data_IF_844146658687
#
_entry.id   IF_844146658687
#
_cell.length_a   1.000
_cell.length_b   1.000
_cell.length_c   1.000
_cell.angle_alpha   90.00
_cell.angle_beta   90.00
_cell.angle_gamma   90.00
#
_symmetry.space_group_name_H-M   'P 1'
#
loop_
_entity.id
_entity.type
_entity.pdbx_description
1 polymer ?
#
# COMPACT_ATOMS: atom_id res chain seq x y z
N UNK A 1 27.12 -9.72 5.54
CA UNK A 1 25.69 -10.02 4.91
C UNK A 1 26.02 -8.93 4.16
N UNK A 2 26.15 -8.49 2.86
CA UNK A 2 25.88 -7.50 2.42
C UNK A 2 24.34 -7.87 2.02
N UNK A 3 23.97 -6.45 2.27
CA UNK A 3 22.44 -5.52 2.41
C UNK A 3 21.82 -5.91 1.03
N UNK A 4 20.58 -7.02 0.38
CA UNK A 4 20.45 -6.66 -0.45
C UNK A 4 20.06 -5.93 -1.40
N UNK A 5 20.68 -5.58 -2.46
CA UNK A 5 20.54 -4.19 -3.34
C UNK A 5 19.17 -3.95 -3.53
N UNK A 6 18.03 -3.47 -2.77
CA UNK A 6 16.70 -3.17 -3.45
C UNK A 6 17.28 -2.60 -5.05
N UNK A 7 16.22 -2.51 -5.64
CA UNK A 7 16.26 -2.19 -6.62
C UNK A 7 15.50 -0.87 -6.79
N UNK A 8 16.76 -0.12 -7.14
CA UNK A 8 16.50 1.60 -7.06
C UNK A 8 14.97 1.71 -7.38
N UNK A 9 14.48 3.09 -7.12
CA UNK A 9 13.01 3.44 -7.99
C UNK A 9 13.49 3.71 -9.29
N UNK A 10 14.07 4.49 -9.27
CA UNK A 10 15.23 4.26 -11.04
C UNK A 10 15.08 3.39 -11.77
N UNK A 11 15.47 2.31 -11.49
CA UNK A 11 15.52 0.81 -12.05
C UNK A 11 13.90 0.27 -12.43
N UNK A 12 13.24 0.43 -11.32
CA UNK A 12 11.92 -0.09 -11.06
C UNK A 12 10.97 0.64 -12.18
N UNK A 13 11.17 1.74 -12.59
CA UNK A 13 10.60 2.69 -13.32
C UNK A 13 10.78 3.19 -14.64
N UNK A 14 12.50 2.80 -15.07
CA UNK A 14 12.68 2.64 -16.10
C UNK A 14 12.69 1.51 -17.04
N UNK A 15 11.44 0.01 -16.55
CA UNK A 15 11.02 -1.00 -16.99
C UNK A 15 9.69 -0.17 -17.62
N UNK A 16 9.01 0.73 -16.99
CA UNK A 16 8.01 1.48 -17.83
C UNK A 16 7.50 2.44 -17.78
N UNK A 17 7.91 3.20 -19.15
CA UNK A 17 7.82 4.86 -19.41
C UNK A 17 6.12 5.54 -19.20
N UNK A 18 5.35 4.24 -19.88
CA UNK A 18 3.63 4.59 -19.50
C UNK A 18 2.81 4.55 -18.27
N UNK A 19 3.51 3.72 -17.04
CA UNK A 19 3.56 3.55 -15.72
C UNK A 19 3.90 4.87 -15.01
N UNK A 20 5.23 5.24 -15.44
CA UNK A 20 5.74 6.82 -15.30
C UNK A 20 4.97 7.69 -15.13
N UNK A 21 4.30 7.57 -16.67
CA UNK A 21 3.71 8.74 -17.00
C UNK A 21 2.23 9.42 -16.63
N UNK A 22 1.69 7.88 -16.11
CA UNK A 22 0.19 7.81 -15.28
C UNK A 22 0.48 8.27 -14.02
N UNK A 23 1.45 7.76 -13.17
CA UNK A 23 1.29 7.96 -12.17
C UNK A 23 1.71 9.22 -11.88
N UNK A 24 2.29 9.76 -12.93
CA UNK A 24 2.43 11.73 -12.56
C UNK A 24 1.26 12.34 -12.67
N UNK A 25 0.89 11.88 -13.91
CA UNK A 25 -0.60 12.68 -13.98
C UNK A 25 -1.93 12.32 -13.31
N UNK A 26 -1.75 10.88 -12.34
CA UNK A 26 -2.75 10.47 -10.96
C UNK A 26 -2.18 11.69 -10.11
N UNK A 27 -0.86 12.17 -9.89
CA UNK A 27 -0.58 12.90 -8.53
C UNK A 27 -0.59 14.63 -8.71
N UNK A 28 -0.62 14.65 -9.58
CA UNK A 28 -0.68 16.35 -10.45
C UNK A 28 -2.27 16.37 -10.07
N UNK A 29 -3.20 15.12 -10.39
CA UNK A 29 -4.76 15.71 -10.31
C UNK A 29 -5.03 15.55 -8.68
N UNK A 30 -4.63 14.38 -8.02
CA UNK A 30 -4.65 14.66 -6.67
C UNK A 30 -3.82 15.91 -6.20
N UNK A 31 -3.15 16.63 -5.85
CA UNK A 31 -3.04 17.65 -6.04
C UNK A 31 -3.35 19.10 -6.37
N UNK A 32 -4.08 19.11 -7.19
CA UNK A 32 -4.75 20.13 -8.13
C UNK A 32 -6.70 20.03 -7.88
N UNK A 33 -6.68 18.68 -7.01
CA UNK A 33 -8.60 18.32 -7.10
C UNK A 33 -9.01 19.07 -6.30
N UNK A 34 -10.16 19.98 -6.66
CA UNK A 34 -11.11 20.02 -6.24
C UNK A 34 -12.42 18.93 -5.59
N UNK A 35 -12.12 18.08 -6.08
CA UNK A 35 -13.28 16.70 -5.77
C UNK A 35 -12.45 15.29 -5.57
N UNK A 36 -12.22 15.04 -4.31
CA UNK A 36 -11.19 14.83 -3.79
C UNK A 36 -11.94 12.73 -3.74
N UNK A 37 -13.14 13.09 -3.73
CA UNK A 37 -13.56 11.48 -3.33
C UNK A 37 -13.29 10.85 -5.72
N UNK A 38 -13.71 11.85 -6.21
CA UNK A 38 -13.58 11.53 -7.56
C UNK A 38 -12.27 10.74 -8.13
N UNK A 39 -11.09 12.02 -7.42
CA UNK A 39 -9.65 11.50 -7.41
C UNK A 39 -9.51 9.96 -7.20
N UNK A 40 -9.85 9.96 -5.79
CA UNK A 40 -9.86 8.36 -4.79
C UNK A 40 -9.91 7.40 -5.44
N UNK A 41 -11.21 7.90 -6.45
CA UNK A 41 -12.24 6.70 -7.07
C UNK A 41 -11.11 6.52 -7.97
N UNK A 42 -10.94 7.41 -8.61
CA UNK A 42 -9.65 7.09 -10.08
C UNK A 42 -8.67 6.37 -9.78
N UNK A 43 -7.86 6.42 -8.62
CA UNK A 43 -6.51 5.89 -7.94
C UNK A 43 -7.03 4.43 -7.57
N UNK A 44 -8.50 4.21 -7.16
CA UNK A 44 -8.49 2.83 -7.13
C UNK A 44 -8.81 1.65 -8.65
N UNK A 45 -9.43 2.85 -8.60
CA UNK A 45 -9.85 2.25 -10.67
C UNK A 45 -8.39 1.69 -11.55
N UNK A 46 -7.75 2.64 -11.08
CA UNK A 46 -6.58 1.89 -11.66
C UNK A 46 -5.53 1.49 -11.58
N UNK A 47 -5.54 1.13 -9.67
CA UNK A 47 -5.03 0.21 -9.16
C UNK A 47 -5.60 -1.28 -9.50
N UNK A 48 -6.87 -1.29 -9.44
CA UNK A 48 -7.67 -2.30 -10.15
C UNK A 48 -7.28 -2.86 -11.07
N UNK A 49 -6.91 -1.89 -12.09
CA UNK A 49 -6.36 -2.34 -13.52
C UNK A 49 -5.08 -3.05 -13.43
N UNK A 50 -4.42 -3.06 -12.67
CA UNK A 50 -2.78 -3.99 -12.34
C UNK A 50 -2.95 -5.16 -11.33
N UNK A 51 -3.99 -5.46 -11.58
CA UNK A 51 -3.96 -7.33 -11.19
C UNK A 51 -3.31 -8.65 -12.49
N UNK A 52 -2.74 -8.35 -12.07
CA UNK A 52 -1.11 -9.65 -12.74
C UNK A 52 -0.36 -8.92 -12.53
N UNK A 53 0.02 -7.74 -12.35
CA UNK A 53 1.50 -7.11 -12.31
C UNK A 53 2.09 -8.35 -11.45
N UNK A 54 3.65 -8.17 -11.63
CA UNK A 54 4.17 -9.07 -11.10
C UNK A 54 4.21 -8.28 -9.52
N UNK A 55 4.83 -9.37 -8.68
CA UNK A 55 4.78 -8.68 -7.28
C UNK A 55 6.04 -8.13 -7.16
N UNK A 56 6.92 -7.57 -7.76
CA UNK A 56 7.82 -6.38 -7.93
C UNK A 56 7.75 -5.45 -8.65
N UNK A 57 6.68 -4.74 -8.97
CA UNK A 57 6.16 -3.88 -10.08
C UNK A 57 6.10 -2.59 -9.48
N UNK A 58 6.47 -1.98 -10.28
CA UNK A 58 5.84 -0.06 -9.46
C UNK A 58 4.38 0.20 -9.45
N UNK A 59 3.35 -0.91 -9.85
CA UNK A 59 1.93 -0.61 -8.94
C UNK A 59 2.25 -1.24 -8.32
N UNK A 60 2.27 -2.23 -7.74
CA UNK A 60 2.04 -3.04 -6.91
C UNK A 60 3.07 -2.44 -5.58
N UNK A 61 4.10 -1.43 -5.74
CA UNK A 61 4.69 -0.61 -4.92
C UNK A 61 4.02 0.54 -4.45
N UNK A 62 3.41 1.24 -5.35
CA UNK A 62 2.52 2.01 -5.45
C UNK A 62 1.34 1.90 -4.53
N UNK A 63 0.22 0.94 -4.83
CA UNK A 63 -0.19 0.09 -3.76
C UNK A 63 -0.11 0.35 -2.29
N UNK A 64 0.63 -0.70 -2.17
CA UNK A 64 1.26 -1.15 -0.97
C UNK A 64 1.65 0.23 -0.22
N UNK A 65 2.16 1.69 -0.84
CA UNK A 65 2.47 2.99 -0.19
C UNK A 65 1.50 3.51 -0.15
N UNK A 66 0.53 3.92 -0.77
CA UNK A 66 -0.87 4.29 -0.30
C UNK A 66 -1.66 3.76 0.62
N UNK A 67 -1.45 2.43 0.63
CA UNK A 67 -2.29 1.74 2.06
C UNK A 67 -1.57 1.89 3.26
N UNK A 68 0.06 1.89 3.17
CA UNK A 68 0.71 2.60 4.25
C UNK A 68 0.43 3.80 4.81
N UNK A 69 0.26 4.61 3.71
CA UNK A 69 0.30 6.73 3.86
C UNK A 69 -1.61 6.92 4.51
N UNK A 70 -2.70 6.00 4.42
CA UNK A 70 -3.93 6.08 4.44
C UNK A 70 -3.77 5.50 5.87
N UNK A 71 -3.32 4.17 5.99
CA UNK A 71 -3.10 3.63 7.26
C UNK A 71 -3.07 4.46 8.65
N UNK A 72 -1.43 5.22 8.20
CA UNK A 72 -1.22 5.77 9.40
C UNK A 72 -2.20 7.25 9.42
N UNK A 73 -2.99 7.83 8.69
CA UNK A 73 -3.82 8.78 8.66
C UNK A 73 -4.89 7.55 9.58
N UNK A 74 -5.40 6.79 9.22
CA UNK A 74 -6.62 6.11 10.36
C UNK A 74 -5.77 6.07 11.66
N UNK A 75 -4.22 5.35 11.90
CA UNK A 75 -4.21 5.03 13.39
C UNK A 75 -3.78 5.84 13.71
N UNK A 76 -3.67 7.33 13.43
CA UNK A 76 -3.80 8.89 13.95
C UNK A 76 -4.91 9.44 14.41
N UNK A 77 -5.62 9.40 13.69
CA UNK A 77 -7.17 9.22 14.12
C UNK A 77 -7.69 9.06 15.18
N UNK A 78 -7.90 7.36 15.03
CA UNK A 78 -7.96 6.57 16.45
C UNK A 78 -7.49 6.76 17.61
N UNK A 79 -6.43 7.07 17.29
CA UNK A 79 -5.38 7.33 18.33
C UNK A 79 -4.59 5.76 18.84
N UNK A 80 -4.80 4.76 18.36
CA UNK A 80 -4.11 3.51 18.55
C UNK A 80 -2.70 3.02 18.97
N UNK A 81 -2.99 2.69 20.47
CA UNK A 81 -1.47 2.83 21.15
C UNK A 81 -1.47 1.20 21.71
N UNK A 82 -0.61 0.52 21.01
CA UNK A 82 -0.17 -1.08 20.91
C UNK A 82 -0.57 -1.75 19.61
N UNK A 83 -0.92 -3.24 19.87
CA UNK A 83 -0.35 -4.45 19.21
C UNK A 83 -2.13 -3.93 18.42
N UNK A 84 -2.24 -2.81 17.69
CA UNK A 84 -3.64 -3.90 16.96
C UNK A 84 -3.10 -4.07 15.50
N UNK A 85 -4.45 -4.56 15.01
CA UNK A 85 -4.34 -5.61 13.96
C UNK A 85 -4.08 -4.30 12.41
N UNK A 86 -4.35 -3.32 12.42
CA UNK A 86 -4.20 -2.15 11.33
C UNK A 86 -2.45 -2.10 11.25
N UNK A 87 -1.56 -1.98 12.45
CA UNK A 87 -0.56 -1.52 13.24
C UNK A 87 0.47 -2.44 12.96
N UNK A 88 0.03 -4.08 12.58
CA UNK A 88 0.56 -5.04 12.14
C UNK A 88 0.76 -4.94 10.82
N UNK A 89 -0.55 -5.07 9.89
CA UNK A 89 -0.37 -4.66 8.91
C UNK A 89 0.01 -4.05 7.65
N UNK A 90 0.27 -2.24 8.64
CA UNK A 90 1.01 -1.52 8.31
C UNK A 90 2.84 -1.67 8.15
N UNK A 91 2.91 -2.17 9.40
CA UNK A 91 4.44 -2.70 9.66
C UNK A 91 5.14 -3.74 8.12
N UNK A 92 4.02 -4.80 8.40
CA UNK A 92 4.28 -5.64 7.22
C UNK A 92 4.25 -5.08 5.42
N UNK A 93 3.50 -4.11 5.50
CA UNK A 93 3.38 -3.16 4.63
C UNK A 93 4.73 -2.69 3.84
N UNK A 94 5.01 -1.70 5.04
CA UNK A 94 6.47 -1.03 5.02
C UNK A 94 7.36 -1.86 5.37
N UNK A 95 7.28 -2.85 5.55
CA UNK A 95 8.56 -4.20 4.90
C UNK A 95 8.46 -4.24 3.86
N UNK A 96 7.71 -4.62 3.19
CA UNK A 96 7.36 -5.34 1.64
C UNK A 96 8.09 -3.73 1.06
N UNK A 97 7.18 -2.60 1.13
CA UNK A 97 7.88 -1.43 0.23
C UNK A 97 9.17 -0.87 0.31
N UNK A 98 10.06 -1.28 1.49
CA UNK A 98 11.21 -1.22 1.43
C UNK A 98 12.14 -2.38 1.02
N UNK A 99 11.44 -4.17 1.28
CA UNK A 99 12.55 -4.78 0.50
C UNK A 99 11.58 -5.96 -0.09
N UNK A 100 11.30 -5.67 -1.48
CA UNK A 100 10.15 -5.58 -2.24
C UNK A 100 10.45 -7.81 -2.74
N UNK A 101 9.78 -8.57 -2.20
CA UNK A 101 9.79 -9.83 -2.25
C UNK A 101 8.86 -10.88 -2.71
N UNK A 102 8.70 -11.83 -2.58
CA UNK A 102 7.30 -12.69 -2.61
C UNK A 102 6.98 -13.61 -0.95
N UNK A 103 8.31 -13.40 -0.31
CA UNK A 103 8.17 -13.83 1.02
C UNK A 103 7.51 -12.63 2.06
N UNK A 104 8.30 -10.80 1.63
CA UNK A 104 7.28 -9.96 2.55
C UNK A 104 5.71 -9.50 1.67
N UNK A 105 5.71 -10.03 0.50
CA UNK A 105 4.49 -10.01 0.24
C UNK A 105 3.56 -11.06 1.04
N UNK A 106 3.85 -11.94 0.70
CA UNK A 106 3.01 -12.87 1.62
C UNK A 106 2.52 -12.96 3.13
N UNK A 107 3.54 -12.15 3.60
CA UNK A 107 3.85 -11.46 5.07
C UNK A 107 2.70 -10.06 5.07
N UNK A 108 2.42 -9.58 4.08
CA UNK A 108 2.18 -8.35 4.00
C UNK A 108 0.46 -8.93 4.12
N UNK A 109 0.18 -9.84 3.14
CA UNK A 109 -1.36 -10.04 2.40
C UNK A 109 -1.79 -10.69 3.35
N UNK A 110 -1.01 -11.73 4.06
CA UNK A 110 -1.19 -12.61 5.70
C UNK A 110 -1.98 -11.60 6.81
N UNK A 111 -0.67 -10.59 6.95
CA UNK A 111 -0.89 -9.49 7.63
C UNK A 111 -2.51 -8.57 7.34
N UNK A 112 -2.96 -8.23 6.59
CA UNK A 112 -4.07 -7.92 5.87
C UNK A 112 -5.26 -8.61 6.09
N UNK A 113 -4.87 -9.53 5.52
CA UNK A 113 -6.70 -10.62 5.63
C UNK A 113 -6.82 -10.72 7.19
N UNK A 114 -6.13 -10.33 8.18
CA UNK A 114 -6.50 -10.55 9.65
C UNK A 114 -6.66 -9.48 9.88
N UNK A 115 -7.15 -8.04 9.58
CA UNK A 115 -7.06 -6.79 9.65
C UNK A 115 -8.21 -6.28 9.46
N UNK A 116 -9.72 -5.59 10.37
CA UNK A 116 -10.26 -4.30 9.25
C UNK A 116 -9.69 -3.26 9.31
N UNK A 117 -10.12 -2.23 8.32
CA UNK A 117 -10.29 -2.25 6.95
C UNK A 117 -9.83 -3.11 6.26
N UNK A 118 -8.74 -4.02 6.01
CA UNK A 118 -8.01 -4.45 5.37
C UNK A 118 -8.02 -5.48 5.15
N UNK A 119 -9.42 -6.61 5.54
CA UNK A 119 -10.08 -7.51 5.67
C UNK A 119 -10.00 -8.75 4.62
N UNK A 120 -9.52 -10.09 5.34
CA UNK A 120 -9.63 -11.30 4.07
C UNK A 120 -9.02 -10.93 2.96
N UNK A 121 -7.89 -10.72 2.66
CA UNK A 121 -6.76 -10.52 1.31
C UNK A 121 -7.26 -9.08 0.74
N UNK A 122 -6.46 -7.89 1.40
CA UNK A 122 -6.59 -6.85 0.56
C UNK A 122 -8.09 -6.53 0.00
N UNK A 123 -9.08 -6.73 0.64
CA UNK A 123 -10.34 -6.60 0.01
C UNK A 123 -10.96 -7.66 -0.45
N UNK A 124 -11.30 -8.77 -0.35
CA UNK A 124 -11.97 -9.34 -0.94
C UNK A 124 -11.13 -10.14 -2.52
N UNK A 125 -10.05 -10.54 -2.15
CA UNK A 125 -9.41 -11.51 -3.17
C UNK A 125 -10.12 -12.80 -3.65
N UNK A 126 -10.87 -12.18 -4.40
CA UNK A 126 -12.20 -13.02 -5.18
C UNK A 126 -11.38 -14.73 -5.65
N UNK A 127 -11.77 -15.33 -4.17
CA UNK A 127 -11.61 -16.66 -4.83
C UNK A 127 -12.27 -16.47 -5.82
N UNK A 128 -12.02 -17.68 -7.05
CA UNK A 128 -12.62 -17.50 -7.96
C UNK A 128 -14.62 -17.87 -7.95
N UNK A 129 -15.66 -16.68 -8.24
CA UNK A 129 -16.38 -16.80 -7.98
C UNK A 129 -17.22 -15.79 -7.37
N UNK A 130 -16.36 -15.08 -6.65
CA UNK A 130 -17.32 -13.73 -6.05
C UNK A 130 -16.91 -12.29 -6.89
N UNK A 131 -18.41 -12.13 -7.57
CA UNK A 131 -18.61 -10.95 -8.73
C UNK A 131 -18.16 -9.62 -7.90
N UNK A 132 -16.57 -9.56 -8.21
CA UNK A 132 -16.38 -8.39 -7.63
C UNK A 132 -16.16 -7.63 -8.91
N UNK A 133 -17.37 -6.08 -9.32
CA UNK A 133 -16.68 -5.54 -10.29
C UNK A 133 -15.50 -4.50 -10.45
N UNK A 134 -15.14 -4.58 -11.55
CA UNK A 134 -13.78 -3.81 -11.87
C UNK A 134 -13.93 -2.66 -11.21
N UNK A 135 -13.03 -2.17 -11.09
CA UNK A 135 -13.08 -0.84 -9.89
C UNK A 135 -13.15 -0.56 -8.76
N UNK A 136 -14.20 -1.57 -8.09
CA UNK A 136 -13.64 -1.79 -6.71
C UNK A 136 -12.85 -1.76 -5.41
N UNK A 137 -11.72 -1.84 -6.33
CA UNK A 137 -10.93 -2.35 -5.28
C UNK A 137 -10.60 -3.65 -4.83
N UNK A 138 -11.46 -4.40 -4.82
CA UNK A 138 -11.83 -5.81 -4.10
C UNK A 138 -10.82 -6.52 -4.77
N UNK A 139 -10.27 -6.60 -6.27
CA UNK A 139 -9.27 -7.51 -6.37
C UNK A 139 -7.89 -7.34 -6.20
N UNK A 140 -7.37 -6.15 -5.91
CA UNK A 140 -6.20 -5.61 -5.17
C UNK A 140 -5.98 -5.20 -3.90
N UNK A 141 -6.55 -4.64 -3.22
CA UNK A 141 -6.14 -4.17 -1.80
C UNK A 141 -6.89 -2.32 -1.97
N UNK A 142 -6.84 -2.05 -3.63
CA UNK A 142 -7.11 -0.57 -3.37
C UNK A 142 -8.68 -0.22 -2.44
N UNK A 143 -9.50 -0.80 -2.47
CA UNK A 143 -10.77 -0.98 -1.77
C UNK A 143 -10.60 -0.43 -0.59
N UNK A 144 -9.60 -0.53 0.68
CA UNK A 144 -9.33 -0.28 1.47
C UNK A 144 -8.89 1.40 1.77
N UNK A 145 -8.50 1.91 0.64
CA UNK A 145 -8.58 3.25 0.40
C UNK A 145 -9.70 4.29 0.50
N UNK A 146 -10.75 3.24 -0.08
CA UNK A 146 -11.96 4.48 0.45
C UNK A 146 -12.51 3.93 1.56
N UNK A 147 -12.59 2.88 2.13
CA UNK A 147 -12.81 2.61 3.43
C UNK A 147 -12.44 3.72 4.06
N UNK A 148 -10.82 3.43 4.50
CA UNK A 148 -10.57 4.77 5.31
C UNK A 148 -11.06 6.01 5.02
N UNK A 149 -11.18 6.37 3.72
CA UNK A 149 -11.61 7.40 3.25
C UNK A 149 -12.79 7.90 3.88
N UNK A 150 -13.72 7.03 3.75
CA UNK A 150 -14.85 7.45 4.55
C UNK A 150 -15.05 7.67 5.86
N UNK A 151 -13.70 7.20 6.77
CA UNK A 151 -14.04 7.27 8.47
C UNK A 151 -12.70 8.38 8.46
N UNK A 152 -12.23 9.12 7.91
CA UNK A 152 -11.19 9.82 8.10
C UNK A 152 -11.34 11.24 7.09
N UNK A 153 -12.06 11.26 6.10
CA UNK A 153 -12.20 12.25 4.76
C UNK A 153 -11.14 11.49 3.92
N UNK A 154 -12.06 11.89 2.78
CA UNK A 154 -11.20 11.38 1.19
C UNK A 154 -9.81 12.73 1.32
N UNK A 155 -9.91 13.90 1.33
CA UNK A 155 -8.76 14.98 1.52
C UNK A 155 -7.47 14.60 1.97
N UNK A 156 -8.31 14.12 3.34
CA UNK A 156 -6.62 13.65 4.47
C UNK A 156 -6.14 12.56 3.70
N UNK A 157 -7.19 11.49 3.00
CA UNK A 157 -6.31 10.64 2.68
C UNK A 157 -5.42 10.86 1.54
N UNK A 158 -6.17 11.41 0.38
CA UNK A 158 -5.53 12.25 -1.04
C UNK A 158 -4.13 12.70 -0.56
N UNK A 159 -4.15 13.97 0.47
CA UNK A 159 -3.11 14.16 0.77
C UNK A 159 -1.90 13.59 1.55
N UNK A 160 -2.04 12.36 2.09
CA UNK A 160 -1.60 11.85 2.86
C UNK A 160 -0.46 11.02 1.61
N UNK A 161 -1.44 10.25 1.02
CA UNK A 161 -0.79 9.33 -0.36
C UNK A 161 -0.11 10.33 -1.16
N UNK A 162 -0.18 11.98 -1.36
CA UNK A 162 0.45 12.71 -2.22
C UNK A 162 1.68 13.04 -1.71
N UNK A 163 1.95 12.78 -0.24
CA UNK A 163 2.94 12.97 0.54
C UNK A 163 4.36 12.04 0.65
N UNK A 164 3.34 10.58 0.69
CA UNK A 164 3.97 9.94 0.63
C UNK A 164 4.63 9.47 -0.50
N UNK A 165 3.83 9.49 -1.60
CA UNK A 165 4.41 8.86 -3.10
C UNK A 165 4.98 9.94 -4.31
N UNK A 166 4.76 11.28 -3.56
CA UNK A 166 5.62 12.23 -4.82
C UNK A 166 6.76 12.50 -4.34
N UNK A 167 7.67 12.42 -3.17
CA UNK A 167 9.38 12.25 -3.13
C UNK A 167 9.69 10.95 -3.88
N UNK A 168 9.12 9.94 -3.60
CA UNK A 168 9.67 8.57 -3.68
C UNK A 168 9.63 8.34 -5.71
N UNK A 169 8.54 9.22 -6.34
CA UNK A 169 8.38 9.00 -7.53
C UNK A 169 9.34 10.14 -8.51
N UNK A 170 9.43 11.14 -7.53
CA UNK A 170 11.19 12.15 -8.00
C UNK A 170 12.12 11.54 -7.48
N UNK A 171 12.28 10.70 -7.23
CA UNK A 171 13.93 10.03 -6.84
C UNK A 171 14.40 10.77 -5.86
N UNK A 172 13.68 11.72 -4.96
CA UNK A 172 14.04 12.53 -3.88
C UNK A 172 14.27 11.88 -2.56
N UNK A 173 13.01 11.91 -1.46
CA UNK A 173 12.73 11.29 -0.19
C UNK A 173 12.13 10.03 -0.18
N UNK A 174 12.71 8.76 0.49
CA UNK A 174 11.71 7.28 0.23
C UNK A 174 11.10 7.40 1.98
N UNK A 175 9.90 8.25 2.23
CA UNK A 175 9.53 8.18 3.43
C UNK A 175 9.18 7.09 4.34
N UNK A 176 9.09 5.77 3.70
CA UNK A 176 9.27 4.48 4.54
C UNK A 176 11.05 3.85 4.77
N UNK A 177 12.14 4.46 4.09
CA UNK A 177 12.75 4.34 4.81
C UNK A 177 13.36 5.09 5.83
N UNK A 178 13.10 6.33 5.35
CA UNK A 178 13.07 7.03 6.58
C UNK A 178 12.21 6.82 8.18
N UNK A 179 10.83 6.51 7.63
CA UNK A 179 10.31 5.93 9.20
C UNK A 179 11.19 5.03 9.89
N UNK A 180 11.41 3.81 8.91
CA UNK A 180 12.72 2.43 9.50
C UNK A 180 13.60 3.19 10.32
N UNK A 181 14.40 4.29 9.62
CA UNK A 181 15.75 4.58 10.23
C UNK A 181 15.19 5.42 11.72
N UNK A 182 14.30 5.99 11.43
CA UNK A 182 13.91 7.06 12.67
C UNK A 182 13.15 5.83 14.08
N UNK A 183 13.68 4.75 13.31
CA UNK A 183 13.29 3.41 14.60
C UNK A 183 11.78 3.35 14.39
N UNK A 184 11.09 3.10 13.24
CA UNK A 184 9.84 2.49 13.18
C UNK A 184 10.14 1.23 13.32
N UNK A 185 8.46 0.92 13.67
CA UNK A 185 8.63 -0.96 14.43
C UNK A 185 9.05 -1.82 13.59
N UNK A 186 9.96 -2.29 14.39
CA UNK A 186 10.92 -3.20 14.49
C UNK A 186 10.27 -4.50 14.30
N UNK A 187 9.16 -4.72 13.06
CA UNK A 187 9.06 -5.94 12.90
C UNK A 187 10.04 -7.10 12.55
N UNK A 188 10.80 -7.58 13.02
CA UNK A 188 11.87 -8.72 12.58
C UNK A 188 11.00 -9.30 11.20
N UNK A 189 11.65 -9.63 10.09
CA UNK A 189 10.79 -10.73 9.12
C UNK A 189 10.10 -12.25 10.15
N UNK A 190 11.19 -12.68 10.89
CA UNK A 190 11.30 -14.07 12.06
C UNK A 190 10.03 -13.96 12.94
N UNK A 191 9.46 -12.33 13.62
CA UNK A 191 8.13 -12.48 14.07
C UNK A 191 7.09 -12.64 13.43
N UNK A 192 7.07 -13.29 12.24
CA UNK A 192 5.56 -13.51 11.35
C UNK A 192 4.93 -14.61 12.44
N UNK A 193 4.14 -14.63 12.82
CA UNK A 193 3.58 -16.01 13.35
C UNK A 193 3.49 -17.55 12.67
N UNK A 194 4.56 -17.95 13.11
CA UNK A 194 4.89 -19.16 12.35
C UNK A 194 3.31 -20.06 12.34
N UNK A 195 2.94 -20.35 11.25
CA UNK A 195 1.74 -21.23 11.01
C UNK A 195 1.67 -22.42 11.64
N UNK A 196 1.56 -22.26 12.62
CA UNK A 196 1.19 -24.18 13.30
C UNK A 196 0.23 -24.48 12.76
N UNK A 197 1.51 -25.78 12.06
CA UNK A 197 0.59 -26.73 11.06
C UNK A 197 0.01 -27.28 12.19
N UNK A 198 -1.47 -26.60 11.76
CA UNK A 198 -2.90 -27.45 12.66
C UNK A 198 -2.81 -29.05 11.58
N UNK A 199 -2.60 -29.85 13.12
CA UNK A 199 -3.14 -31.46 13.07
C UNK A 199 -4.03 -31.21 12.87
#
# INVERSE_FOLDING_TARGET
MEEPSVPRFAELVAASAEDAAWIRALVERLGSSSAPERALRGLVGWLDDTVGAGLVSVRMQVLVRCTVAAGLVLVRYHGWDGPHPVAITLAAAEAYARLPSEAAHDAYFAAATNSYPYGAGDGCYGMAGAGCAPGSGCRTGAGTLMCVAHEVGEAAVLEAIGRELMPWLEGADDLVLARYRAGGQKVRPDDAPKREAGS
#
